data_IF_361981970056
#
_entry.id   IF_361981970056
#
_cell.length_a   1.000
_cell.length_b   1.000
_cell.length_c   1.000
_cell.angle_alpha   90.00
_cell.angle_beta   90.00
_cell.angle_gamma   90.00
#
_symmetry.space_group_name_H-M   'P 1'
#
loop_
_entity.id
_entity.type
_entity.pdbx_description
1 polymer ?
#
# COMPACT_ATOMS: atom_id res chain seq x y z
N UNK A 1 11.92 -7.89 -2.67
CA UNK A 1 11.22 -6.83 -2.61
C UNK A 1 9.70 -7.45 -1.56
N UNK A 2 10.01 -7.23 -0.89
CA UNK A 2 8.85 -7.78 0.78
C UNK A 2 7.53 -7.62 0.43
N UNK A 3 6.39 -8.13 0.26
CA UNK A 3 4.97 -8.01 0.21
C UNK A 3 4.86 -8.29 2.04
N UNK A 4 4.68 -7.35 2.44
CA UNK A 4 3.70 -7.23 3.84
C UNK A 4 2.33 -7.50 4.21
N UNK A 5 1.93 -8.43 4.35
CA UNK A 5 0.59 -8.58 4.75
C UNK A 5 -0.08 -8.26 6.03
N UNK A 6 0.72 -7.33 6.52
CA UNK A 6 0.81 -6.61 8.28
C UNK A 6 1.83 -5.75 8.57
N UNK A 7 1.76 -4.61 9.07
CA UNK A 7 2.40 -3.50 9.43
C UNK A 7 3.19 -3.66 10.61
N UNK A 8 4.67 -3.63 10.24
CA UNK A 8 5.91 -3.36 10.99
C UNK A 8 6.99 -3.05 10.89
N UNK A 9 7.19 -2.20 11.57
CA UNK A 9 8.77 -1.99 11.39
C UNK A 9 9.73 -2.33 10.49
N UNK A 10 9.74 -1.90 9.32
CA UNK A 10 11.19 -2.57 8.43
C UNK A 10 11.03 -1.48 7.34
N UNK A 11 12.50 -0.79 7.14
CA UNK A 11 13.26 0.46 6.58
C UNK A 11 13.05 -0.46 5.14
N UNK A 12 12.19 0.47 4.06
CA UNK A 12 11.91 -0.57 3.10
C UNK A 12 10.80 0.01 2.07
N UNK A 13 10.77 -0.74 1.01
CA UNK A 13 9.40 -0.56 -0.10
C UNK A 13 8.22 -1.62 0.55
N UNK A 14 7.22 -0.85 0.77
CA UNK A 14 6.34 -1.90 0.92
C UNK A 14 5.36 -1.60 -0.01
N UNK A 15 4.60 -2.88 -0.89
CA UNK A 15 3.49 -3.14 -1.38
C UNK A 15 2.14 -3.39 -0.45
N UNK A 16 1.02 -2.80 -0.34
CA UNK A 16 -0.18 -3.09 0.38
C UNK A 16 -1.33 -2.92 -0.51
N UNK A 17 -2.19 -4.00 -0.04
CA UNK A 17 -3.36 -3.53 -1.14
C UNK A 17 -4.57 -2.77 -1.11
N UNK A 18 -4.70 -1.60 -2.19
CA UNK A 18 -5.42 -0.43 -2.01
C UNK A 18 -6.65 -0.79 -3.22
N UNK A 19 -7.42 -0.20 -2.42
CA UNK A 19 -8.92 -0.27 -3.23
C UNK A 19 -9.32 1.03 -5.12
N UNK A 20 -7.83 2.17 -4.39
CA UNK A 20 -8.21 3.11 -5.70
C UNK A 20 -8.79 4.71 -4.92
N UNK A 21 -8.97 4.77 -3.19
CA UNK A 21 -9.72 5.55 -3.37
C UNK A 21 -8.29 6.33 -2.35
N UNK A 22 -8.54 7.38 -2.89
CA UNK A 22 -7.69 8.91 -2.23
C UNK A 22 -7.66 8.39 -0.88
N UNK A 23 -9.02 8.67 -0.06
CA UNK A 23 -9.00 8.39 1.06
C UNK A 23 -8.07 7.47 2.10
N UNK A 24 -8.39 6.47 1.54
CA UNK A 24 -7.60 5.50 1.83
C UNK A 24 -5.83 5.59 1.14
N UNK A 25 -5.59 5.74 0.18
CA UNK A 25 -4.29 6.30 -0.19
C UNK A 25 -3.68 7.52 0.84
N UNK A 26 -4.33 8.16 1.17
CA UNK A 26 -3.87 9.73 2.52
C UNK A 26 -3.54 8.64 3.68
N UNK A 27 -4.43 8.29 4.43
CA UNK A 27 -4.48 7.16 5.78
C UNK A 27 -3.46 6.25 5.73
N UNK A 28 -2.96 5.82 4.69
CA UNK A 28 -1.91 4.69 4.31
C UNK A 28 -0.40 5.09 4.47
N UNK A 29 -0.47 6.81 4.30
CA UNK A 29 0.51 7.52 4.21
C UNK A 29 0.71 8.34 5.52
N UNK A 30 -0.19 8.40 6.14
CA UNK A 30 -0.52 8.93 7.66
C UNK A 30 0.13 8.02 8.41
N UNK A 31 -1.01 6.75 8.28
CA UNK A 31 0.11 5.60 9.75
C UNK A 31 0.90 5.01 9.37
N UNK A 32 1.76 5.00 7.90
CA UNK A 32 2.97 4.52 7.88
C UNK A 32 4.21 5.58 8.00
N UNK A 33 3.63 6.79 8.15
CA UNK A 33 4.38 8.22 7.45
C UNK A 33 5.37 7.22 6.50
N UNK A 34 4.88 7.14 5.58
CA UNK A 34 5.56 6.94 4.13
C UNK A 34 5.32 7.60 3.07
N UNK A 35 5.74 7.51 1.86
CA UNK A 35 5.09 8.19 0.90
C UNK A 35 5.18 7.39 -0.57
N UNK A 36 4.13 7.43 -1.01
CA UNK A 36 3.37 6.59 -2.16
C UNK A 36 4.32 6.95 -3.31
N UNK A 37 5.36 5.42 -3.37
CA UNK A 37 6.02 5.67 -4.65
C UNK A 37 5.31 5.38 -6.40
N UNK A 38 4.23 4.91 -6.11
CA UNK A 38 3.39 5.01 -7.15
C UNK A 38 3.02 3.57 -7.16
N UNK A 39 2.16 3.24 -8.27
CA UNK A 39 1.76 1.69 -9.10
C UNK A 39 2.73 0.73 -9.57
N UNK A 40 2.73 -0.69 -8.81
CA UNK A 40 3.62 -1.41 -10.16
C UNK A 40 3.46 -1.53 -11.36
N UNK A 41 4.32 -2.02 -12.15
CA UNK A 41 4.04 -2.34 -13.75
C UNK A 41 4.44 -3.65 -13.87
N UNK A 42 3.78 -4.69 -14.16
CA UNK A 42 2.91 -4.35 -14.39
C UNK A 42 1.63 -4.72 -13.67
N UNK A 43 0.66 -4.14 -13.92
CA UNK A 43 -0.78 -3.88 -12.81
C UNK A 43 -0.78 -5.23 -12.69
N UNK A 44 -0.86 -5.30 -11.03
CA UNK A 44 -1.48 -6.87 -10.75
C UNK A 44 -2.78 -6.40 -9.86
N UNK A 45 -3.76 -7.38 -10.59
CA UNK A 45 -4.94 -7.15 -9.71
C UNK A 45 -4.69 -8.08 -8.40
N UNK A 46 -5.28 -7.07 -7.69
CA UNK A 46 -5.66 -7.12 -6.16
C UNK A 46 -6.61 -8.25 -6.32
N UNK A 47 -6.40 -9.01 -5.25
CA UNK A 47 -7.69 -9.69 -4.43
C UNK A 47 -8.04 -10.17 -3.41
N UNK A 48 -6.73 -8.96 -2.61
CA UNK A 48 -6.88 -9.01 -1.56
C UNK A 48 -7.79 -7.44 -1.12
N UNK A 49 -8.23 -7.82 0.08
CA UNK A 49 -8.92 -6.58 1.02
C UNK A 49 -8.19 -5.64 1.18
N UNK A 50 -8.26 -4.01 0.90
CA UNK A 50 -7.75 -3.03 1.31
C UNK A 50 -7.43 -2.81 2.34
N UNK A 51 -6.35 -2.69 2.90
CA UNK A 51 -5.48 -2.19 4.45
C UNK A 51 -6.26 -1.30 4.82
N UNK A 52 -6.81 -0.49 4.85
CA UNK A 52 -7.57 0.68 5.25
C UNK A 52 -9.18 0.41 5.52
N UNK A 53 -9.89 0.45 4.48
CA UNK A 53 -11.18 -0.14 4.73
C UNK A 53 -11.81 -1.50 4.73
N UNK A 54 -10.64 -2.33 4.19
CA UNK A 54 -10.87 -3.96 4.14
C UNK A 54 -12.12 -4.17 2.82
N UNK A 55 -12.21 -2.86 2.20
CA UNK A 55 -13.06 -3.18 0.95
C UNK A 55 -11.97 -4.02 0.40
N UNK A 56 -12.79 -4.66 -1.36
CA UNK A 56 -12.32 -5.18 -2.62
C UNK A 56 -10.86 -4.12 -2.81
N UNK A 57 -9.54 -4.41 -3.07
CA UNK A 57 -8.34 -4.37 -3.31
C UNK A 57 -8.67 -3.96 -4.76
N UNK A 58 -7.80 -2.78 -5.74
CA UNK A 58 -7.86 -3.11 -6.96
C UNK A 58 -6.68 -3.18 -7.60
N UNK A 59 -5.57 -2.71 -6.80
CA UNK A 59 -4.62 -2.49 -7.02
C UNK A 59 -3.11 -2.41 -6.13
N UNK A 60 -2.41 -2.71 -6.31
CA UNK A 60 -1.30 -2.84 -5.09
C UNK A 60 -0.79 -1.37 -4.75
N UNK A 61 -0.71 -0.85 -4.12
CA UNK A 61 0.09 0.59 -3.93
C UNK A 61 1.56 0.24 -3.49
N UNK A 62 2.72 1.03 -3.94
CA UNK A 62 3.85 0.99 -3.85
C UNK A 62 3.98 1.94 -2.16
N UNK A 63 4.78 2.01 -1.27
CA UNK A 63 4.93 2.83 -0.39
C UNK A 63 6.31 2.54 0.41
N UNK A 64 6.79 4.10 0.35
CA UNK A 64 8.42 3.95 0.76
C UNK A 64 9.01 4.90 2.13
N UNK A 65 9.44 4.46 3.12
CA UNK A 65 9.73 5.07 4.06
C UNK A 65 11.20 6.11 3.44
N UNK A 66 10.71 7.22 3.60
CA UNK A 66 11.76 8.30 3.28
C UNK A 66 12.16 9.08 3.76
N UNK A 67 13.87 9.16 4.29
CA UNK A 67 14.51 9.14 5.93
C UNK A 67 14.38 10.64 6.09
#
# INVERSE_FOLDING_TARGET
IHVLNKLGDKEGIVELPWCGKEECGKKMEEELEMKSLGMPLPKKECNEKCAICGGAASTWLRLAKTY
#
